data_IF_759988149617
#
_entry.id   IF_759988149617
#
_cell.length_a   1.000
_cell.length_b   1.000
_cell.length_c   1.000
_cell.angle_alpha   90.00
_cell.angle_beta   90.00
_cell.angle_gamma   90.00
#
_symmetry.space_group_name_H-M   'P 1'
#
loop_
_entity.id
_entity.type
_entity.pdbx_description
1 polymer ?
#
# COMPACT_ATOMS: atom_id res chain seq x y z
N UNK A 1 1.83 -2.36 9.07
CA UNK A 1 1.94 -1.62 8.26
C UNK A 1 3.59 -0.74 8.58
N UNK A 2 3.66 0.54 9.49
CA UNK A 2 4.36 0.95 9.86
C UNK A 2 5.39 0.43 9.90
N UNK A 3 5.69 -0.32 10.61
CA UNK A 3 6.63 -1.13 11.17
C UNK A 3 7.58 -1.83 9.73
N UNK A 4 6.75 -2.59 9.38
CA UNK A 4 7.33 -3.00 8.06
C UNK A 4 7.90 -2.33 7.04
N UNK A 5 7.09 -0.86 6.94
CA UNK A 5 7.76 0.46 5.82
C UNK A 5 8.91 0.42 6.70
N UNK A 6 9.22 0.59 8.13
CA UNK A 6 10.37 1.28 8.74
C UNK A 6 11.61 -0.67 8.41
N UNK A 7 11.32 -1.68 8.51
CA UNK A 7 12.20 -2.55 8.04
C UNK A 7 12.59 -2.84 6.91
N UNK A 8 12.08 -2.39 6.14
CA UNK A 8 12.79 -2.15 4.46
C UNK A 8 13.35 -1.30 3.97
N UNK A 9 13.25 -0.17 4.80
CA UNK A 9 14.50 1.00 4.59
C UNK A 9 15.89 -0.04 4.46
N UNK A 10 16.54 0.59 3.26
CA UNK A 10 16.57 2.09 2.05
C UNK A 10 15.09 1.87 1.47
N UNK A 11 15.06 0.45 1.07
CA UNK A 11 13.99 0.24 -0.18
C UNK A 11 12.47 0.60 0.40
N UNK A 12 11.37 1.52 -0.84
CA UNK A 12 9.86 0.96 -0.47
C UNK A 12 9.53 -0.17 -0.12
N UNK A 13 8.73 -0.39 0.79
CA UNK A 13 8.11 -1.42 1.51
C UNK A 13 6.45 -1.70 0.76
N UNK A 14 6.10 -2.42 0.10
CA UNK A 14 4.41 -3.00 -0.33
C UNK A 14 3.99 -3.47 0.11
N UNK A 15 2.65 -3.40 0.35
CA UNK A 15 1.62 -4.84 0.63
C UNK A 15 0.18 -4.56 0.64
N UNK A 16 -1.09 -5.69 0.84
CA UNK A 16 -2.24 -5.46 1.16
C UNK A 16 -2.59 -5.20 2.14
N UNK A 17 -4.17 -4.90 2.25
CA UNK A 17 -4.26 -5.07 3.18
C UNK A 17 -6.31 -5.24 2.75
N UNK A 18 -6.42 -6.50 3.84
CA UNK A 18 -7.74 -6.74 3.68
C UNK A 18 -8.79 -6.82 4.68
N UNK A 19 -9.70 -7.41 4.58
CA UNK A 19 -10.98 -7.37 6.12
C UNK A 19 -12.47 -7.05 5.36
N UNK A 20 -13.66 -6.78 6.31
CA UNK A 20 -14.42 -7.26 5.67
C UNK A 20 -15.53 -6.04 5.87
N UNK A 21 -16.58 -5.41 4.92
CA UNK A 21 -17.24 -4.18 5.39
C UNK A 21 -16.92 -2.98 5.39
N UNK A 22 -15.64 -2.70 4.63
CA UNK A 22 -15.22 -1.16 4.39
C UNK A 22 -13.54 -1.13 5.83
N UNK A 23 -13.59 -1.88 6.46
CA UNK A 23 -13.04 -2.08 7.74
C UNK A 23 -11.59 -3.19 7.25
N UNK A 24 -10.36 -2.75 7.22
CA UNK A 24 -9.17 -3.48 7.09
C UNK A 24 -9.36 -4.18 8.48
N UNK A 25 -8.81 -5.90 8.67
CA UNK A 25 -8.39 -6.24 9.58
C UNK A 25 -7.50 -7.06 9.36
N UNK A 26 -6.70 -7.58 8.68
CA UNK A 26 -5.08 -8.04 8.09
C UNK A 26 -4.26 -7.35 7.42
N UNK A 27 -3.44 -7.55 7.27
CA UNK A 27 -2.50 -6.97 6.88
C UNK A 27 -1.67 -8.00 6.40
N UNK A 28 -0.68 -7.73 4.72
CA UNK A 28 0.11 -8.58 4.17
C UNK A 28 1.36 -7.89 3.87
N UNK A 29 2.09 -8.11 4.54
CA UNK A 29 3.58 -7.51 3.62
C UNK A 29 4.03 -7.91 2.50
N UNK A 30 4.56 -7.54 1.77
CA UNK A 30 5.21 -7.87 0.51
C UNK A 30 6.75 -7.63 0.14
N UNK A 31 7.23 -8.56 -0.48
CA UNK A 31 8.49 -8.68 -0.94
C UNK A 31 8.08 -7.78 -2.33
N UNK A 32 9.30 -6.26 -2.45
CA UNK A 32 9.67 -5.60 -3.36
C UNK A 32 10.35 -5.89 -4.12
N UNK A 33 10.20 -6.40 -5.15
CA UNK A 33 11.07 -7.27 -6.24
C UNK A 33 11.87 -6.23 -6.73
N UNK A 34 11.59 -5.09 -7.10
CA UNK A 34 12.34 -4.27 -7.84
C UNK A 34 13.41 -3.53 -6.72
N UNK A 35 13.32 -4.01 -5.23
CA UNK A 35 14.40 -3.79 -4.36
C UNK A 35 15.15 -1.95 -4.93
N UNK A 36 14.05 -1.19 -4.79
CA UNK A 36 13.93 0.03 -4.98
C UNK A 36 13.68 1.07 -3.87
N UNK A 37 13.93 2.42 -3.87
CA UNK A 37 13.85 3.12 -2.65
C UNK A 37 13.03 4.44 -3.29
N UNK A 38 12.40 3.78 -4.86
CA UNK A 38 11.76 5.20 -5.48
C UNK A 38 10.44 4.31 -6.24
N UNK A 39 10.46 2.68 -6.08
CA UNK A 39 9.22 1.86 -6.84
C UNK A 39 9.28 0.55 -5.79
N UNK A 40 7.83 0.33 -6.49
CA UNK A 40 7.90 -1.41 -5.55
C UNK A 40 7.46 -1.69 -7.33
N UNK A 41 7.29 -3.19 -6.79
CA UNK A 41 6.68 -4.34 -7.69
C UNK A 41 7.07 -5.74 -6.88
N UNK A 42 5.74 -6.17 -6.75
CA UNK A 42 4.82 -6.95 -6.10
C UNK A 42 5.25 -8.60 -6.30
N UNK A 43 5.76 -9.40 -5.81
CA UNK A 43 5.87 -10.68 -6.11
C UNK A 43 5.07 -11.63 -6.48
N UNK A 44 4.44 -11.62 -8.01
CA UNK A 44 3.20 -12.17 -8.31
C UNK A 44 2.46 -13.65 -7.93
N UNK A 45 3.70 -14.68 -7.51
CA UNK A 45 3.03 -15.62 -6.85
C UNK A 45 2.91 -15.93 -5.15
N UNK A 46 3.46 -14.37 -4.58
CA UNK A 46 2.92 -13.98 -3.13
C UNK A 46 1.50 -13.42 -3.49
N UNK A 47 1.76 -12.39 -4.39
CA UNK A 47 -0.01 -12.12 -4.73
C UNK A 47 -0.93 -13.25 -4.61
N UNK A 48 -0.68 -14.01 -5.49
CA UNK A 48 -1.44 -15.01 -5.68
C UNK A 48 -1.93 -15.79 -4.28
N UNK A 49 -0.68 -15.88 -3.59
CA UNK A 49 -1.20 -16.89 -2.13
C UNK A 49 -1.78 -15.84 -1.03
N UNK A 50 -1.58 -14.38 -1.32
CA UNK A 50 -2.54 -13.55 -0.35
C UNK A 50 -3.37 -13.64 -0.78
N UNK A 51 -4.10 -13.39 -1.53
CA UNK A 51 -5.59 -14.12 -2.47
C UNK A 51 -6.15 -15.11 -1.96
N UNK A 52 -5.68 -16.17 -1.97
CA UNK A 52 -6.01 -17.60 -1.89
C UNK A 52 -6.75 -17.62 -0.01
N UNK A 53 -5.53 -16.52 0.91
CA UNK A 53 -5.71 -16.52 2.05
C UNK A 53 -6.56 -15.12 2.49
N UNK A 54 -7.16 -14.65 1.53
CA UNK A 54 -7.94 -13.21 1.69
C UNK A 54 -9.63 -13.97 1.70
N UNK A 55 -9.75 -15.14 0.62
CA UNK A 55 -10.65 -15.78 0.05
C UNK A 55 -10.85 -16.98 1.51
N UNK A 56 -9.90 -17.54 1.91
CA UNK A 56 -10.21 -18.26 2.87
C UNK A 56 -10.86 -17.96 4.00
N UNK A 57 -10.17 -16.46 4.48
CA UNK A 57 -10.61 -15.92 5.55
C UNK A 57 -12.02 -15.15 5.25
N UNK A 58 -12.74 -15.59 4.04
CA UNK A 58 -14.10 -14.70 3.86
C UNK A 58 -13.58 -13.26 3.60
N UNK A 59 -12.57 -12.17 3.90
CA UNK A 59 -12.31 -11.04 3.71
C UNK A 59 -12.45 -10.62 1.60
N UNK A 60 -12.16 -9.57 1.82
CA UNK A 60 -12.02 -8.51 0.34
C UNK A 60 -10.73 -7.88 0.54
N UNK A 61 -10.38 -7.39 -0.46
CA UNK A 61 -8.98 -6.82 -0.54
C UNK A 61 -9.98 -5.05 -0.25
N UNK A 62 -8.99 -4.48 0.92
CA UNK A 62 -9.67 -3.50 1.26
C UNK A 62 -8.51 -2.17 1.42
N UNK A 63 -7.36 -2.45 0.67
CA UNK A 63 -6.04 -1.55 0.42
C UNK A 63 -4.67 -1.68 -0.52
N UNK A 64 -3.97 -0.81 -0.83
CA UNK A 64 -2.92 -1.43 -1.30
C UNK A 64 -2.09 -0.02 -0.45
N UNK A 65 -1.01 -0.90 0.28
CA UNK A 65 0.01 -0.22 0.57
C UNK A 65 1.05 0.02 0.38
N UNK A 66 2.39 1.33 -0.14
CA UNK A 66 3.48 1.41 -0.31
C UNK A 66 3.86 2.48 1.14
N UNK A 67 5.94 2.49 0.81
CA UNK A 67 6.27 3.28 1.90
C UNK A 67 7.16 4.40 0.91
N UNK A 68 7.08 5.58 0.90
CA UNK A 68 8.36 6.51 0.45
C UNK A 68 9.20 6.92 1.62
N UNK A 69 10.57 6.33 1.62
CA UNK A 69 11.58 6.31 2.17
C UNK A 69 12.13 7.86 2.76
N UNK A 70 12.13 8.62 1.89
CA UNK A 70 12.74 10.10 1.67
C UNK A 70 11.51 11.03 1.07
N UNK A 71 10.29 10.92 0.59
CA UNK A 71 9.13 11.29 -0.07
C UNK A 71 8.19 11.54 0.64
N UNK A 72 7.22 12.59 0.59
CA UNK A 72 6.13 12.78 1.48
C UNK A 72 5.12 11.89 0.44
N UNK A 73 3.66 11.66 2.06
CA UNK A 73 2.97 10.59 1.56
C UNK A 73 1.70 11.22 0.96
N UNK A 74 2.34 11.15 -0.40
CA UNK A 74 1.59 11.72 -1.81
C UNK A 74 1.73 10.86 -2.54
N UNK A 75 0.97 10.08 -3.39
CA UNK A 75 1.38 9.16 -4.57
C UNK A 75 2.17 10.12 -5.30
N UNK A 76 3.34 9.52 -6.14
CA UNK A 76 4.16 9.62 -7.07
C UNK A 76 3.59 9.90 -8.62
N UNK A 77 4.10 10.41 -9.39
CA UNK A 77 3.59 10.02 -11.22
C UNK A 77 3.59 8.62 -11.44
N UNK A 78 4.38 8.11 -10.76
CA UNK A 78 4.74 7.02 -11.42
C UNK A 78 3.56 6.19 -10.66
N UNK A 79 3.17 6.00 -8.91
CA UNK A 79 2.25 5.12 -8.56
C UNK A 79 1.19 5.59 -9.43
N UNK A 80 0.98 6.86 -9.55
CA UNK A 80 -0.75 6.96 -10.50
C UNK A 80 -0.15 6.20 -11.95
N UNK A 81 0.22 6.31 -12.37
CA UNK A 81 0.01 5.42 -13.78
C UNK A 81 0.45 4.40 -13.70
N UNK A 82 0.85 3.49 -12.64
CA UNK A 82 0.94 2.14 -12.38
C UNK A 82 -0.34 1.64 -11.52
N UNK A 83 -1.18 1.86 -11.49
CA UNK A 83 -2.45 1.68 -9.75
C UNK A 83 -3.18 0.87 -10.59
N UNK A 84 -3.42 -0.35 -10.59
CA UNK A 84 -4.41 -1.33 -11.10
C UNK A 84 -5.52 -1.07 -11.03
N UNK A 85 -6.37 -0.34 -9.88
CA UNK A 85 -7.66 -0.63 -8.77
C UNK A 85 -8.05 0.37 -8.38
N UNK A 86 -9.14 0.96 -9.59
CA UNK A 86 -10.07 2.65 -9.45
C UNK A 86 -10.55 2.62 -7.91
N UNK A 87 -10.78 1.46 -7.57
CA UNK A 87 -12.12 1.44 -6.74
C UNK A 87 -11.29 0.68 -5.36
N UNK A 88 -10.08 0.61 -5.00
CA UNK A 88 -9.17 0.40 -3.94
C UNK A 88 -8.06 1.60 -3.62
N UNK A 89 -7.99 1.80 -2.33
CA UNK A 89 -7.63 2.68 -1.44
C UNK A 89 -5.96 2.53 -1.58
N UNK A 90 -5.08 3.57 -2.32
CA UNK A 90 -3.90 3.79 -1.97
C UNK A 90 -3.26 4.27 -0.53
N UNK A 91 -2.88 4.12 0.43
CA UNK A 91 -2.41 4.12 1.07
C UNK A 91 -0.23 4.57 0.80
N UNK A 92 -0.43 5.77 1.14
CA UNK A 92 0.94 5.87 1.64
C UNK A 92 1.74 6.63 2.35
N UNK A 93 2.88 5.42 3.02
CA UNK A 93 3.51 6.04 4.44
C UNK A 93 5.03 6.64 3.82
N UNK A 94 4.98 8.05 4.20
CA UNK A 94 5.93 8.58 4.28
C UNK A 94 7.14 8.44 5.55
N UNK A 95 8.52 8.27 5.21
CA UNK A 95 9.60 8.14 6.25
C UNK A 95 10.02 9.38 6.30
N UNK A 96 9.99 10.23 5.67
CA UNK A 96 10.85 11.42 5.21
C UNK A 96 10.98 12.13 6.56
N UNK A 97 10.16 12.43 7.08
CA UNK A 97 9.83 13.47 8.62
C UNK A 97 10.32 12.87 9.62
N UNK A 98 10.43 13.40 10.70
CA UNK A 98 11.26 12.34 12.34
C UNK A 98 10.06 11.57 12.78
N UNK A 99 8.69 11.62 12.32
CA UNK A 99 7.42 11.03 12.52
C UNK A 99 6.86 10.66 11.41
N UNK A 100 6.61 8.97 11.46
CA UNK A 100 5.87 8.76 10.00
C UNK A 100 3.98 9.44 9.44
N UNK A 101 4.06 9.77 8.50
CA UNK A 101 3.17 10.03 8.18
C UNK A 101 2.19 9.67 7.16
N UNK A 102 1.21 9.18 7.27
CA UNK A 102 0.23 8.25 6.21
C UNK A 102 -0.92 9.30 5.45
N UNK A 103 -0.87 8.97 4.21
CA UNK A 103 -1.54 9.49 3.24
C UNK A 103 -2.54 8.13 2.60
N UNK A 104 -3.68 9.04 2.34
CA UNK A 104 -4.91 7.71 1.60
C UNK A 104 -5.18 8.14 0.29
N UNK A 105 -5.24 7.27 -1.14
CA UNK A 105 -5.82 8.44 -1.73
C UNK A 105 -6.94 7.24 -2.51
N UNK A 106 -7.74 7.65 -3.62
CA UNK A 106 -7.98 6.74 -4.39
C UNK A 106 -7.64 7.33 -5.65
N UNK A 107 -7.06 6.65 -6.35
CA UNK A 107 -6.15 6.68 -7.77
C UNK A 107 -6.95 6.30 -8.82
N UNK A 108 -7.77 6.98 -9.53
CA UNK A 108 -8.69 6.89 -10.94
C UNK A 108 -8.46 8.14 -12.14
N UNK A 109 -8.10 7.88 -13.31
CA UNK A 109 -8.29 8.37 -14.58
C UNK A 109 -7.07 9.49 -14.14
N UNK A 110 -6.13 8.46 -14.00
CA UNK A 110 -4.19 9.08 -13.73
C UNK A 110 -4.42 10.39 -12.94
N UNK A 111 -5.79 10.19 -11.81
CA UNK A 111 -5.32 11.63 -10.86
C UNK A 111 -5.47 10.65 -9.11
N UNK A 112 -4.73 10.97 -8.24
CA UNK A 112 -4.79 10.93 -7.19
C UNK A 112 -5.75 12.08 -6.50
N UNK A 113 -6.69 11.03 -5.58
CA UNK A 113 -7.92 11.86 -4.87
C UNK A 113 -7.93 11.77 -3.20
N UNK A 114 -7.51 12.50 -2.10
CA UNK A 114 -7.50 12.30 -1.18
C UNK A 114 -8.59 11.41 -0.67
N UNK A 115 -8.78 10.18 0.21
CA UNK A 115 -9.84 9.67 0.27
C UNK A 115 -9.98 9.19 1.91
N UNK A 116 -10.98 9.46 2.57
CA UNK A 116 -11.48 9.49 3.74
C UNK A 116 -11.09 8.22 4.44
N UNK A 117 -10.32 7.97 5.58
CA UNK A 117 -9.95 7.08 6.36
C UNK A 117 -10.40 7.13 7.89
N UNK A 118 -10.74 6.40 8.80
CA UNK A 118 -10.24 6.52 9.98
C UNK A 118 -9.56 5.41 10.59
N UNK A 119 -8.73 5.91 11.23
CA UNK A 119 -8.05 4.65 11.99
C UNK A 119 -8.19 4.54 13.85
N UNK A 120 -8.74 3.65 13.91
CA UNK A 120 -9.49 3.15 15.09
C UNK A 120 -8.18 2.64 16.38
#
# INVERSE_FOLDING_TARGET
MIRHCRDQLPNEACGLLSGRGGRASSIWPMKNTAASPFSFRMDDQQVKRVFEHIHTLGEQLAGIYHSHPTAPAVPSPLDILLAPYEDIPYIVVSLAGPAPEVGCYRINDKRATPWPVIID
#
